data_IF_763034939997
#
_entry.id   IF_763034939997
#
_cell.length_a   1.000
_cell.length_b   1.000
_cell.length_c   1.000
_cell.angle_alpha   90.00
_cell.angle_beta   90.00
_cell.angle_gamma   90.00
#
_symmetry.space_group_name_H-M   'P 1'
#
loop_
_entity.id
_entity.type
_entity.pdbx_description
1 polymer ?
#
# COMPACT_ATOMS: atom_id res chain seq x y z
N UNK A 1 -16.14 -23.03 5.37
CA UNK A 1 -17.27 -22.42 5.79
C UNK A 1 -17.14 -21.24 4.48
N UNK A 2 -18.34 -20.72 4.21
CA UNK A 2 -18.53 -19.34 3.27
C UNK A 2 -17.87 -18.78 3.20
N UNK A 3 -18.05 -18.00 4.69
CA UNK A 3 -18.03 -16.88 4.58
C UNK A 3 -16.48 -16.35 5.42
N UNK A 4 -15.78 -15.21 5.13
CA UNK A 4 -14.43 -15.11 5.56
C UNK A 4 -14.58 -13.73 6.09
N UNK A 5 -13.50 -13.41 6.60
CA UNK A 5 -13.28 -11.88 7.50
C UNK A 5 -11.84 -11.77 6.96
N UNK A 6 -11.78 -10.32 6.84
CA UNK A 6 -10.55 -9.82 6.12
C UNK A 6 -10.18 -8.61 6.66
N UNK A 7 -9.29 -8.30 7.02
CA UNK A 7 -7.99 -7.20 7.91
C UNK A 7 -8.01 -5.87 7.23
N UNK A 8 -7.98 -4.75 7.05
CA UNK A 8 -7.11 -3.85 6.40
C UNK A 8 -6.30 -2.71 6.79
N UNK A 9 -5.11 -2.88 6.59
CA UNK A 9 -4.07 -1.56 7.08
C UNK A 9 -4.01 -0.74 5.78
N UNK A 10 -3.63 0.91 5.97
CA UNK A 10 -3.41 1.55 5.36
C UNK A 10 -1.85 2.00 5.68
N UNK A 11 -1.01 2.02 3.99
CA UNK A 11 0.29 2.48 4.06
C UNK A 11 0.44 3.71 3.18
N UNK A 12 1.39 3.85 3.26
CA UNK A 12 1.77 4.98 2.04
C UNK A 12 3.20 5.14 1.92
N UNK A 13 3.56 4.36 0.61
CA UNK A 13 4.54 4.41 -0.50
C UNK A 13 5.07 5.34 -1.17
N UNK A 14 5.94 6.03 -1.24
CA UNK A 14 6.94 6.81 -2.01
C UNK A 14 7.71 6.52 -2.85
N UNK A 15 8.10 7.23 -3.91
CA UNK A 15 8.89 7.07 -5.08
C UNK A 15 9.43 7.92 -5.68
N UNK A 16 10.87 7.64 -6.08
CA UNK A 16 11.05 9.24 -6.96
C UNK A 16 10.74 9.08 -8.54
N UNK A 17 10.65 7.59 -8.60
CA UNK A 17 10.10 7.64 -10.13
C UNK A 17 8.45 7.86 -10.83
N UNK A 18 7.83 7.18 -9.98
CA UNK A 18 6.30 6.52 -10.29
C UNK A 18 5.43 6.84 -9.45
N UNK A 19 4.19 6.51 -9.41
CA UNK A 19 3.13 6.34 -8.67
C UNK A 19 2.87 4.20 -8.31
N UNK A 20 3.56 4.03 -9.59
CA UNK A 20 3.37 2.71 -9.44
C UNK A 20 4.40 1.80 -8.72
N UNK A 21 5.71 2.69 -8.65
CA UNK A 21 6.33 2.37 -7.74
C UNK A 21 6.40 2.40 -6.61
N UNK A 22 5.78 3.75 -6.33
CA UNK A 22 5.26 4.02 -5.07
C UNK A 22 4.62 2.78 -4.59
N UNK A 23 3.46 2.32 -5.08
CA UNK A 23 2.51 1.81 -4.49
C UNK A 23 3.28 0.36 -4.64
N UNK A 24 3.97 -0.26 -5.44
CA UNK A 24 4.92 -1.24 -4.87
C UNK A 24 5.81 -1.27 -3.82
N UNK A 25 6.27 -0.05 -3.42
CA UNK A 25 7.10 -0.43 -2.22
C UNK A 25 6.55 -0.55 -0.52
N UNK A 26 5.12 0.08 -1.12
CA UNK A 26 3.95 -0.44 -0.17
C UNK A 26 3.89 -1.37 0.31
N UNK A 27 3.45 -2.67 -0.92
CA UNK A 27 3.05 -3.70 -1.08
C UNK A 27 4.44 -4.56 -0.30
N UNK A 28 5.06 -4.16 -0.99
CA UNK A 28 6.70 -4.98 -0.88
C UNK A 28 7.25 -4.94 0.64
N UNK A 29 6.64 -4.25 1.02
CA UNK A 29 7.09 -3.50 2.63
C UNK A 29 6.55 -4.45 3.53
N UNK A 30 4.96 -4.35 3.04
CA UNK A 30 3.63 -4.85 4.08
C UNK A 30 3.52 -6.67 3.66
N UNK A 31 4.67 -7.33 2.59
CA UNK A 31 4.40 -8.62 2.56
C UNK A 31 5.52 -9.27 3.26
N UNK A 32 6.84 -8.47 3.50
CA UNK A 32 7.73 -9.37 4.82
C UNK A 32 7.60 -9.69 5.89
N UNK A 33 6.22 -8.81 6.35
CA UNK A 33 5.88 -8.62 7.76
C UNK A 33 4.13 -9.52 7.58
N UNK A 34 3.66 -9.12 6.65
CA UNK A 34 1.92 -9.81 6.97
C UNK A 34 2.27 -11.00 5.53
N UNK A 35 1.97 -12.14 6.27
CA UNK A 35 1.26 -13.47 5.23
C UNK A 35 -0.08 -13.06 4.34
N UNK A 36 0.23 -13.36 3.05
CA UNK A 36 -0.99 -13.40 2.36
C UNK A 36 -2.05 -12.45 2.31
N UNK A 37 -1.27 -11.59 1.40
CA UNK A 37 -1.82 -10.35 1.39
C UNK A 37 -2.79 -10.88 0.17
N UNK A 38 -4.08 -10.04 -0.17
CA UNK A 38 -4.73 -10.73 -1.17
C UNK A 38 -4.73 -9.27 -2.36
N UNK A 39 -5.27 -8.00 -1.55
CA UNK A 39 -5.38 -7.06 -2.98
C UNK A 39 -5.00 -5.65 -2.22
N UNK A 40 -4.41 -4.63 -2.45
CA UNK A 40 -4.28 -3.68 -2.57
C UNK A 40 -5.05 -2.38 -3.45
N UNK A 41 -5.48 -1.89 -2.81
CA UNK A 41 -6.21 -0.66 -3.28
C UNK A 41 -5.35 0.24 -3.14
N UNK A 42 -5.19 0.96 -3.77
CA UNK A 42 -4.84 2.78 -4.47
C UNK A 42 -6.41 3.43 -3.99
N UNK A 43 -5.90 4.34 -2.40
CA UNK A 43 -7.03 5.06 -2.16
C UNK A 43 -6.85 6.10 -2.74
N UNK A 44 -5.41 6.68 -2.71
CA UNK A 44 -4.80 8.36 -2.89
C UNK A 44 -3.90 8.05 -4.12
N UNK A 45 -3.55 8.81 -4.97
CA UNK A 45 -2.13 9.42 -5.38
C UNK A 45 -2.05 11.19 -5.06
N UNK A 46 -0.82 11.35 -4.40
CA UNK A 46 -0.64 12.49 -4.04
C UNK A 46 1.34 13.04 -4.56
N UNK A 47 1.55 14.14 -4.29
CA UNK A 47 3.08 14.12 -4.80
C UNK A 47 3.40 15.20 -3.67
N UNK A 48 4.85 14.71 -3.42
CA UNK A 48 5.13 15.46 -2.37
C UNK A 48 5.97 17.00 -3.15
N UNK A 49 5.59 18.33 -2.95
CA UNK A 49 6.43 19.17 -3.19
C UNK A 49 7.48 19.83 -2.15
N UNK A 50 9.03 19.95 -2.89
CA UNK A 50 10.06 20.59 -2.46
C UNK A 50 10.44 22.24 -3.15
N UNK A 51 10.06 23.14 -2.60
CA UNK A 51 11.03 24.42 -3.54
C UNK A 51 10.53 24.35 -4.65
N UNK A 52 8.90 23.98 -4.51
CA UNK A 52 7.79 24.40 -5.67
C UNK A 52 8.48 23.21 -7.16
N UNK A 53 8.72 22.43 -7.01
CA UNK A 53 9.29 21.07 -7.73
C UNK A 53 8.40 19.81 -6.92
N UNK A 54 8.20 18.77 -7.63
CA UNK A 54 7.91 17.61 -7.19
C UNK A 54 9.23 16.51 -7.08
N UNK A 55 9.34 16.49 -5.67
CA UNK A 55 10.42 15.35 -5.21
C UNK A 55 10.19 14.39 -5.30
N UNK A 56 8.94 13.47 -5.19
CA UNK A 56 8.34 12.55 -5.12
C UNK A 56 7.22 12.13 -5.31
N UNK A 57 7.19 10.86 -5.99
CA UNK A 57 5.49 10.59 -5.69
C UNK A 57 5.07 9.84 -5.30
N UNK A 58 3.85 9.63 -4.17
CA UNK A 58 3.04 9.23 -2.67
C UNK A 58 1.84 8.53 -3.28
N UNK A 59 1.92 7.25 -2.95
CA UNK A 59 0.54 6.25 -3.24
C UNK A 59 0.40 5.91 -1.66
N UNK A 60 -1.24 6.38 -1.31
CA UNK A 60 -1.96 5.69 0.11
C UNK A 60 -2.54 4.57 -0.65
N UNK A 61 -2.36 3.68 0.14
CA UNK A 61 -2.68 1.95 -0.28
C UNK A 61 -3.00 1.06 0.76
N UNK A 62 -4.75 0.54 0.65
CA UNK A 62 -4.98 -0.16 1.59
C UNK A 62 -4.43 -1.57 1.07
N UNK A 63 -4.14 -2.33 2.06
CA UNK A 63 -3.76 -3.46 1.94
C UNK A 63 -4.77 -4.53 2.81
N UNK A 64 -5.10 -6.00 1.80
CA UNK A 64 -6.22 -6.53 3.14
C UNK A 64 -5.66 -8.12 2.70
N UNK A 65 -5.76 -8.22 4.01
CA UNK A 65 -5.37 -10.52 4.42
C UNK A 65 -6.39 -10.98 4.90
N UNK A 66 -6.38 -12.04 5.00
CA UNK A 66 -7.98 -12.97 5.34
C UNK A 66 -6.91 -12.70 7.05
N UNK A 67 -8.09 -12.60 7.54
CA UNK A 67 -8.10 -12.49 9.01
C UNK A 67 -8.21 -13.94 9.96
N UNK A 68 -6.99 -14.48 10.04
CA UNK A 68 -6.94 -15.56 10.87
C UNK A 68 -6.78 -15.80 12.16
N UNK A 69 -7.77 -16.40 12.82
CA UNK A 69 -7.15 -16.58 14.67
C UNK A 69 -7.68 -17.96 14.69
N UNK A 70 -6.85 -18.25 14.81
CA UNK A 70 -6.46 -19.97 14.62
C UNK A 70 -6.64 -20.37 16.28
#
# INVERSE_FOLDING_TARGET
MAESVYKIITLVGTSTESWEKAANAAVAKASKSIRDLRIAQIEDLDLQIENGQVKAYRAKVKVSFKYEDE
#
